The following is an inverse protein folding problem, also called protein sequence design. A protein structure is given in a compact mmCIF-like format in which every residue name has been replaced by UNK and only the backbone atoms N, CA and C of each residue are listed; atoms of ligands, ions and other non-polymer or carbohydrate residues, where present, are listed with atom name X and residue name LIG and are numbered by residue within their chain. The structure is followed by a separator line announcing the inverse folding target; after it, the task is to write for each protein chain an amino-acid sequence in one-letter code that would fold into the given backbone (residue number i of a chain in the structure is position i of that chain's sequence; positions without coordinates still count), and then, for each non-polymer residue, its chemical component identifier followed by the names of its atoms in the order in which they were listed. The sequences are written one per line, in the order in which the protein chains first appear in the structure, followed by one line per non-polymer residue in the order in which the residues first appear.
data_IF_607366923658
#
_entry.id   IF_607366923658
#
_cell.length_a   1.000
_cell.length_b   1.000
_cell.length_c   1.000
_cell.angle_alpha   90.00
_cell.angle_beta   90.00
_cell.angle_gamma   90.00
#
_symmetry.space_group_name_H-M   'P 1'
#
loop_
_entity.id
_entity.type
_entity.pdbx_description
1 polymer ?
#
# COMPACT_ATOMS: atom_id res chain seq x y z
N UNK A 1 -8.88 12.55 -19.32
CA UNK A 1 -8.77 12.22 -18.22
C UNK A 1 -7.73 12.99 -16.98
N UNK A 2 -7.94 12.99 -15.98
CA UNK A 2 -6.84 13.88 -14.82
C UNK A 2 -5.81 13.53 -14.63
N UNK A 3 -4.70 13.90 -15.22
CA UNK A 3 -3.83 13.79 -14.77
C UNK A 3 -3.62 14.12 -13.51
N UNK A 4 -3.75 12.65 -12.57
CA UNK A 4 -2.98 13.00 -10.94
C UNK A 4 -1.51 13.90 -10.74
N UNK A 5 -1.88 14.63 -9.97
CA UNK A 5 -0.19 15.14 -9.77
C UNK A 5 0.07 14.02 -8.88
N UNK A 6 1.00 13.66 -8.30
CA UNK A 6 1.25 12.68 -7.32
C UNK A 6 1.33 13.51 -5.96
N UNK A 7 1.97 15.10 -6.16
CA UNK A 7 2.80 15.46 -5.05
C UNK A 7 1.41 16.61 -3.79
N UNK A 8 -0.03 16.34 -4.83
CA UNK A 8 -1.10 16.53 -4.12
C UNK A 8 -1.95 15.87 -3.22
N UNK A 9 -1.47 14.48 -3.89
CA UNK A 9 -2.55 13.38 -3.10
C UNK A 9 -1.28 13.15 -1.87
N UNK A 10 0.09 13.32 -1.84
CA UNK A 10 0.58 12.44 -0.73
C UNK A 10 1.21 14.00 0.13
N UNK A 11 0.79 13.74 1.73
CA UNK A 11 1.07 14.34 2.24
C UNK A 11 2.56 14.67 2.72
N UNK A 12 2.78 16.47 3.22
CA UNK A 12 4.27 16.20 3.80
C UNK A 12 4.78 15.64 4.62
N UNK A 13 3.54 15.54 5.67
CA UNK A 13 4.31 14.65 6.84
C UNK A 13 4.53 13.12 6.40
N UNK A 14 4.29 12.30 5.37
CA UNK A 14 3.96 11.24 4.60
C UNK A 14 5.42 11.22 4.12
N UNK A 15 5.87 12.21 3.21
CA UNK A 15 7.11 12.39 2.27
C UNK A 15 8.22 11.96 3.52
N UNK A 16 8.12 12.79 4.46
CA UNK A 16 9.18 12.39 5.88
C UNK A 16 9.35 11.13 6.15
N UNK A 17 8.74 9.84 5.57
CA UNK A 17 8.71 8.77 6.28
C UNK A 17 9.75 8.13 5.21
N UNK A 18 9.76 8.90 3.48
CA UNK A 18 10.13 7.77 2.30
C UNK A 18 11.90 7.79 2.51
N UNK A 19 12.71 7.94 3.35
CA UNK A 19 13.75 8.26 3.20
C UNK A 19 14.76 8.80 1.76
N UNK A 20 15.46 8.27 0.88
CA UNK A 20 15.78 8.86 -0.07
C UNK A 20 15.29 8.51 -1.34
N UNK A 21 14.77 7.69 -1.46
CA UNK A 21 13.67 6.82 -2.63
C UNK A 21 12.45 6.69 -2.17
N UNK A 22 11.60 6.69 -3.10
CA UNK A 22 10.18 6.14 -2.94
C UNK A 22 10.05 5.37 -3.90
N UNK A 23 9.20 4.11 -3.89
CA UNK A 23 8.91 3.39 -5.41
C UNK A 23 7.19 3.73 -5.34
N UNK A 24 6.63 3.71 -6.18
CA UNK A 24 5.17 4.57 -6.96
C UNK A 24 5.16 3.10 -7.41
N UNK A 25 3.80 2.07 -6.83
CA UNK A 25 3.51 1.43 -7.79
C UNK A 25 2.31 1.87 -8.83
N UNK A 26 2.31 1.78 -9.86
CA UNK A 26 1.39 2.42 -10.72
C UNK A 26 0.23 1.52 -11.27
N UNK A 27 0.79 0.27 -11.13
CA UNK A 27 -0.55 -1.07 -11.46
C UNK A 27 -0.91 -1.53 -9.87
N UNK A 28 -1.18 -0.77 -9.23
CA UNK A 28 -1.90 -1.25 -8.12
C UNK A 28 -2.63 -2.61 -8.03
N UNK A 29 -3.61 -3.21 -9.25
CA UNK A 29 -4.31 -4.03 -9.25
C UNK A 29 -3.44 -5.15 -9.48
N UNK A 30 -2.37 -4.87 -10.46
CA UNK A 30 -1.47 -6.58 -10.74
C UNK A 30 -0.46 -6.36 -9.44
N UNK A 31 -0.09 -5.77 -8.98
CA UNK A 31 0.85 -5.67 -7.66
C UNK A 31 -0.01 -6.57 -6.32
N UNK A 32 -1.43 -6.36 -6.19
CA UNK A 32 -1.87 -6.65 -5.17
C UNK A 32 -2.28 -8.57 -5.53
N UNK A 33 -2.67 -8.77 -7.57
CA UNK A 33 -2.95 -9.79 -7.67
C UNK A 33 -1.43 -10.68 -7.68
N UNK A 34 -0.31 -10.33 -7.37
CA UNK A 34 0.77 -10.90 -7.51
C UNK A 34 1.31 -11.04 -5.94
N UNK A 35 0.79 -10.14 -4.79
CA UNK A 35 0.98 -10.37 -3.65
C UNK A 35 0.02 -11.91 -3.67
N UNK A 36 -1.59 -11.51 -3.67
CA UNK A 36 -2.43 -12.75 -3.15
C UNK A 36 -1.83 -13.93 -3.80
N UNK A 37 -1.13 -13.92 -5.29
CA UNK A 37 -0.77 -15.07 -5.84
C UNK A 37 0.77 -15.95 -5.03
N UNK A 38 1.44 -15.19 -4.58
CA UNK A 38 2.19 -15.75 -4.10
C UNK A 38 1.94 -16.13 -2.14
N UNK A 39 0.67 -15.60 -1.84
CA UNK A 39 0.35 -16.39 -0.19
C UNK A 39 -0.39 -17.44 -0.56
N UNK A 40 -1.31 -17.12 -1.47
CA UNK A 40 -2.02 -18.55 -2.13
C UNK A 40 -1.04 -19.92 -2.58
N UNK A 41 -0.03 -19.82 -3.04
CA UNK A 41 0.70 -20.47 -3.32
C UNK A 41 1.76 -21.49 -1.98
N UNK A 42 1.71 -20.37 -0.52
CA UNK A 42 2.21 -20.83 -0.04
C UNK A 42 0.94 -21.32 1.13
N UNK A 43 -0.15 -21.32 0.47
CA UNK A 43 -1.59 -21.61 1.75
C UNK A 43 -1.53 -20.95 2.70
N UNK A 44 -1.33 -19.36 2.59
CA UNK A 44 -1.58 -18.60 3.87
C UNK A 44 -3.10 -17.56 3.91
N UNK A 45 -3.10 -17.26 4.72
CA UNK A 45 -4.82 -16.91 4.68
C UNK A 45 -4.09 -15.20 4.14
N UNK A 46 -5.00 -14.46 3.82
CA UNK A 46 -4.49 -13.01 3.46
C UNK A 46 -5.98 -12.22 2.82
N UNK A 47 -5.56 -10.97 3.56
CA UNK A 47 -6.98 -9.99 3.70
C UNK A 47 -6.10 -8.70 3.01
N UNK A 48 -6.99 -7.21 2.55
CA UNK A 48 -6.44 -6.30 1.96
C UNK A 48 -8.22 -5.40 3.11
N UNK A 49 -7.50 -4.45 3.16
CA UNK A 49 -8.32 -3.24 3.36
C UNK A 49 -7.90 -2.28 3.19
N UNK A 50 -8.58 -0.67 2.71
CA UNK A 50 -7.78 0.54 3.53
C UNK A 50 -7.83 0.74 4.97
N UNK A 51 -7.14 1.83 5.73
CA UNK A 51 -6.75 1.57 6.87
C UNK A 51 -8.34 2.56 7.12
N UNK A 52 -9.03 1.93 8.31
CA UNK A 52 -9.92 2.94 8.75
C UNK A 52 -9.05 3.40 10.16
N UNK A 53 -9.05 4.73 10.25
CA UNK A 53 -8.74 5.73 10.95
C UNK A 53 -9.79 5.94 11.79
N UNK A 54 -9.58 5.95 13.01
CA UNK A 54 -10.06 6.46 14.27
C UNK A 54 -9.76 7.06 15.54
N UNK A 55 -10.76 7.57 16.33
CA UNK A 55 -10.23 8.47 16.98
C UNK A 55 -9.93 7.50 18.49
N UNK A 56 -8.84 6.94 18.77
CA UNK A 56 -8.45 6.08 20.40
C UNK A 56 -8.98 6.81 21.62
N UNK A 57 -8.72 7.73 21.48
CA UNK A 57 -9.58 9.04 23.03
C UNK A 57 -11.01 8.43 23.38
N UNK A 58 -11.80 7.81 22.25
CA UNK A 58 -12.90 7.84 22.37
C UNK A 58 -13.39 6.16 22.73
N UNK A 59 -14.09 5.33 23.54
CA UNK A 59 -14.26 4.17 24.69
C UNK A 59 -14.40 3.38 23.00
N UNK A 60 -14.25 1.95 23.36
CA UNK A 60 -14.00 0.46 22.80
C UNK A 60 -14.40 0.89 21.07
N UNK A 61 -12.98 0.14 20.64
CA UNK A 61 -12.58 -0.25 19.34
C UNK A 61 -12.33 -1.62 19.12
N UNK A 62 -12.74 -2.32 18.43
CA UNK A 62 -11.51 -3.71 17.93
C UNK A 62 -10.62 -3.26 16.96
N UNK A 63 -9.55 -3.32 18.01
CA UNK A 63 -7.83 -3.00 17.27
C UNK A 63 -7.65 -4.46 16.30
N UNK A 64 -7.94 -4.23 14.93
CA UNK A 64 -7.36 -4.80 13.62
C UNK A 64 -5.87 -4.62 13.27
N UNK A 65 -5.36 -5.38 12.16
CA UNK A 65 -4.05 -5.20 11.62
C UNK A 65 -5.14 -3.63 10.69
N UNK A 66 -6.16 -3.75 10.44
CA UNK A 66 -6.92 -2.48 9.38
C UNK A 66 -7.35 -1.33 9.93
N UNK A 67 -7.11 -1.14 11.54
CA UNK A 67 -7.46 0.01 12.46
C UNK A 67 -6.28 1.36 12.40
N UNK A 68 -6.03 2.18 12.40
CA UNK A 68 -4.76 2.98 12.96
C UNK A 68 -5.92 4.18 13.61
N UNK A 69 -5.44 4.94 14.62
CA UNK A 69 -5.55 6.00 15.11
C UNK A 69 -5.43 7.61 14.12
N UNK A 70 -6.74 8.24 14.40
CA UNK A 70 -7.12 9.30 13.95
C UNK A 70 -5.88 10.31 13.58
N UNK A 71 -4.78 10.20 14.11
CA UNK A 71 -3.75 11.38 14.03
C UNK A 71 -2.72 10.95 13.46
N UNK A 72 -3.05 9.32 12.38
CA UNK A 72 -2.01 8.93 11.23
C UNK A 72 -2.94 9.13 10.06
N UNK A 73 -4.05 9.42 10.02
CA UNK A 73 -5.19 9.60 8.89
C UNK A 73 -4.74 9.91 7.77
N UNK A 74 -3.11 11.36 7.99
CA UNK A 74 -2.28 11.62 6.69
C UNK A 74 -1.52 10.60 6.14
N UNK A 75 -1.25 9.57 6.15
CA UNK A 75 -0.61 8.32 5.48
C UNK A 75 -1.32 7.86 4.79
N UNK A 76 -2.97 7.78 4.55
CA UNK A 76 -3.84 7.08 3.22
C UNK A 76 -3.01 6.05 3.10
N UNK A 77 -3.66 4.69 3.95
CA UNK A 77 -2.55 3.46 3.77
C UNK A 77 -3.27 2.48 3.11
N UNK A 78 -2.95 1.73 2.07
CA UNK A 78 -4.02 0.50 1.93
C UNK A 78 -2.40 -0.68 2.74
N UNK A 79 -3.81 -1.80 3.66
CA UNK A 79 -3.25 -2.88 3.54
C UNK A 79 -3.42 -3.89 3.39
N UNK A 80 -1.91 -4.85 3.55
CA UNK A 80 -1.96 -6.38 2.80
C UNK A 80 -1.61 -7.46 3.95
N UNK A 81 -2.63 -8.12 4.97
CA UNK A 81 -1.97 -8.94 5.77
C UNK A 81 -2.08 -10.32 5.90
N UNK A 82 -0.86 -10.89 5.80
CA UNK A 82 -0.93 -11.97 6.15
C UNK A 82 -0.15 -12.96 6.76
N UNK A 83 -1.22 -14.84 7.01
CA UNK A 83 -1.34 -15.29 7.89
C UNK A 83 -1.02 -16.48 8.10
N UNK A 84 -0.14 -17.58 7.95
CA UNK A 84 0.07 -18.32 8.19
C UNK A 84 -0.48 -19.88 8.55
N UNK A 85 -1.78 -19.30 9.76
CA UNK A 85 -2.26 -20.23 10.48
C UNK A 85 -1.70 -20.40 11.87
N UNK A 86 -0.18 -20.23 11.92
CA UNK A 86 0.74 -20.48 13.18
C UNK A 86 1.34 -19.40 13.55
N UNK A 87 1.53 -19.42 14.88
CA UNK A 87 2.37 -18.12 15.73
C UNK A 87 3.76 -18.47 16.03
N UNK A 88 4.73 -18.76 14.59
CA UNK A 88 5.88 -18.90 14.78
C UNK A 88 6.77 -17.97 15.18
N UNK A 89 6.39 -16.99 15.34
CA UNK A 89 7.48 -15.54 15.32
C UNK A 89 7.99 -15.32 14.26
N UNK A 90 8.04 -15.91 13.37
CA UNK A 90 9.31 -15.84 12.33
C UNK A 90 8.42 -15.24 10.84
N UNK A 91 9.39 -14.48 10.03
CA UNK A 91 9.49 -13.44 9.30
C UNK A 91 8.43 -14.17 8.31
N UNK A 92 7.24 -13.67 7.68
CA UNK A 92 6.82 -14.46 6.25
C UNK A 92 7.08 -13.74 5.12
N UNK A 93 8.05 -14.76 3.86
CA UNK A 93 8.64 -14.28 3.37
C UNK A 93 7.46 -14.77 1.54
N UNK A 94 7.23 -13.93 1.24
CA UNK A 94 6.28 -13.70 -0.19
C UNK A 94 7.48 -13.08 -1.30
N UNK A 95 7.75 -14.39 -2.64
CA UNK A 95 8.02 -13.50 -3.75
C UNK A 95 7.18 -13.60 -4.70
N UNK A 96 7.09 -12.43 -5.15
CA UNK A 96 6.30 -11.72 -6.18
C UNK A 96 6.47 -11.50 -7.56
N UNK A 97 7.82 -11.49 -7.64
CA UNK A 97 8.57 -11.31 -9.19
C UNK A 97 9.16 -10.09 -9.14
N UNK A 98 9.58 -9.64 -10.29
CA UNK A 98 9.86 -8.19 -10.37
C UNK A 98 9.07 -7.48 -10.37
N UNK A 99 8.79 -6.28 -10.09
CA UNK A 99 8.11 -4.95 -10.00
C UNK A 99 8.45 -3.83 -11.28
N UNK A 100 9.04 -3.83 -12.17
CA UNK A 100 9.66 -2.48 -12.68
C UNK A 100 8.80 -2.53 -13.75
N UNK A 101 7.78 -3.31 -14.18
CA UNK A 101 6.62 -3.15 -15.12
C UNK A 101 5.42 -2.60 -14.72
N UNK A 102 5.33 -2.54 -13.12
CA UNK A 102 4.10 -2.06 -12.31
C UNK A 102 4.64 -1.24 -11.44
N UNK A 103 5.67 -0.95 -11.25
CA UNK A 103 6.29 0.25 -10.51
C UNK A 103 7.45 0.94 -10.85
N UNK A 104 7.54 2.57 -10.86
CA UNK A 104 8.61 3.19 -10.80
C UNK A 104 9.31 3.68 -9.50
N UNK A 105 10.81 3.49 -9.32
CA UNK A 105 11.88 4.34 -8.41
C UNK A 105 11.98 5.58 -8.80
N UNK A 106 11.26 6.89 -7.66
CA UNK A 106 11.58 8.07 -7.75
C UNK A 106 12.69 8.55 -6.62
N UNK A 107 13.36 10.01 -6.82
CA UNK A 107 13.57 10.40 -5.59
C UNK A 107 12.89 10.87 -4.80
N UNK A 108 12.60 10.68 -3.53
CA UNK A 108 11.57 11.14 -2.93
C UNK A 108 11.12 12.64 -2.40
N UNK A 109 11.89 13.54 -2.84
CA UNK A 109 12.53 15.06 -3.24
C UNK A 109 11.14 15.53 -4.37
N UNK A 110 11.49 14.53 -5.29
CA UNK A 110 10.97 14.82 -6.68
C UNK A 110 9.25 14.28 -7.10
N UNK A 111 8.97 13.50 -5.64
CA UNK A 111 7.50 13.20 -5.92
C UNK A 111 6.66 14.37 -5.75
N UNK A 112 6.71 15.39 -5.60
CA UNK A 112 5.98 15.72 -6.03
C UNK A 112 5.63 16.97 -7.81
N UNK A 113 6.54 16.26 -8.50
CA UNK A 113 7.05 16.61 -9.90
C UNK A 113 6.22 15.36 -10.62
N UNK A 114 5.79 14.04 -10.19
CA UNK A 114 5.18 12.75 -10.48
C UNK A 114 3.48 13.15 -11.26
N UNK A 115 4.09 12.83 -12.74
CA UNK A 115 2.25 12.25 -12.96
C UNK A 115 2.20 11.21 -13.10
N UNK A 116 0.54 10.72 -12.86
CA UNK A 116 0.27 9.53 -13.33
C UNK A 116 -0.76 9.77 -14.31
N UNK A 117 -0.67 9.17 -14.96
CA UNK A 117 -1.62 8.91 -16.47
C UNK A 117 -2.97 7.70 -16.20
N UNK A 118 -3.80 7.54 -15.72
CA UNK A 118 -4.57 6.52 -15.73
C UNK A 118 -4.57 5.86 -17.44
N UNK A 119 -4.42 4.57 -17.15
CA UNK A 119 -4.85 4.08 -18.92
C UNK A 119 -6.09 3.61 -18.60
N UNK A 120 -7.05 4.53 -19.60
CA UNK A 120 -8.34 3.62 -19.20
C UNK A 120 -8.30 2.27 -19.55
N UNK A 121 -8.79 1.35 -18.47
CA UNK A 121 -8.90 0.09 -19.15
C UNK A 121 -9.68 0.01 -20.02
N UNK A 122 -9.25 -0.34 -21.63
CA UNK A 122 -10.00 -0.77 -23.26
C UNK A 122 -10.57 -2.30 -22.55
N UNK A 123 -11.77 -1.93 -21.89
CA UNK A 123 -12.64 -3.09 -22.11
C UNK A 123 -13.05 -3.32 -23.74
N UNK A 124 -12.36 -4.91 -23.62
CA UNK A 124 -12.59 -5.45 -25.06
C UNK A 124 -13.65 -6.30 -24.57
#
# INVERSE_FOLDING_TARGET
MPIKNLGKAISERAKLGFGEYAVVVTDVGEFVTRVKQAAIEKGYKHFRSLVKYVDFSQDDFEVGPFVKDQAYAHQNELRIAVHTGENSGSAIQLKIGCLQDIAVMAPADALGEISIQDKANKAN
#
